data_IF_497703818811
#
_entry.id   IF_497703818811
#
_cell.length_a   1.000
_cell.length_b   1.000
_cell.length_c   1.000
_cell.angle_alpha   90.00
_cell.angle_beta   90.00
_cell.angle_gamma   90.00
#
_symmetry.space_group_name_H-M   'P 1'
#
loop_
_entity.id
_entity.type
_entity.pdbx_description
1 polymer ?
#
# COMPACT_ATOMS: atom_id res chain seq x y z
N UNK A 1 5.35 -28.78 5.53
CA UNK A 1 4.32 -28.42 5.26
C UNK A 1 3.41 -27.76 6.26
N UNK A 2 4.34 -28.08 7.74
CA UNK A 2 3.33 -27.03 8.56
C UNK A 2 3.99 -25.61 9.04
N UNK A 3 5.38 -25.27 8.23
CA UNK A 3 5.78 -24.12 8.35
C UNK A 3 5.76 -22.64 7.38
N UNK A 4 4.49 -23.26 6.40
CA UNK A 4 4.10 -22.34 5.67
C UNK A 4 3.05 -21.94 6.00
N UNK A 5 2.51 -22.18 6.94
CA UNK A 5 0.87 -21.55 7.29
C UNK A 5 0.97 -20.08 8.38
N UNK A 6 2.44 -20.09 9.09
CA UNK A 6 2.56 -18.74 9.92
C UNK A 6 2.62 -17.43 8.96
N UNK A 7 3.09 -17.33 8.00
CA UNK A 7 3.24 -15.68 7.18
C UNK A 7 2.16 -15.95 6.23
N UNK A 8 1.40 -16.74 5.46
CA UNK A 8 0.03 -16.62 5.07
C UNK A 8 -0.86 -15.64 5.76
N UNK A 9 -0.99 -15.76 7.29
CA UNK A 9 -1.89 -15.33 8.01
C UNK A 9 -2.46 -13.62 8.54
N UNK A 10 -1.89 -13.31 7.91
CA UNK A 10 -2.12 -11.32 7.96
C UNK A 10 -3.18 -11.19 6.44
N UNK A 11 -2.53 -11.34 5.55
CA UNK A 11 -3.60 -10.93 4.82
C UNK A 11 -4.79 -11.97 4.64
N UNK A 12 -4.42 -13.34 4.83
CA UNK A 12 -5.30 -14.24 4.71
C UNK A 12 -6.79 -13.94 5.74
N UNK A 13 -6.72 -13.17 6.61
CA UNK A 13 -7.60 -12.50 7.82
C UNK A 13 -8.47 -11.74 6.94
N UNK A 14 -8.27 -10.41 6.26
CA UNK A 14 -9.28 -9.83 5.60
C UNK A 14 -9.87 -10.41 4.60
N UNK A 15 -9.57 -11.27 3.52
CA UNK A 15 -10.19 -12.53 2.78
C UNK A 15 -10.84 -13.07 3.33
N UNK A 16 -10.34 -14.07 4.19
CA UNK A 16 -10.52 -14.99 5.26
C UNK A 16 -11.91 -14.59 5.96
N UNK A 17 -11.85 -12.96 6.36
CA UNK A 17 -13.15 -12.91 6.92
C UNK A 17 -14.27 -12.84 6.15
N UNK A 18 -13.80 -12.08 5.08
CA UNK A 18 -14.80 -12.04 4.13
C UNK A 18 -15.74 -13.68 3.57
N UNK A 19 -14.77 -14.18 3.56
CA UNK A 19 -15.36 -15.76 3.26
C UNK A 19 -15.83 -16.26 4.35
N UNK A 20 -15.28 -15.96 6.15
CA UNK A 20 -16.60 -16.64 6.65
C UNK A 20 -18.03 -15.32 7.10
N UNK A 21 -17.80 -14.64 6.70
CA UNK A 21 -19.05 -13.61 6.47
C UNK A 21 -20.12 -14.60 5.36
N UNK A 22 -19.36 -14.07 3.84
CA UNK A 22 -20.21 -14.20 2.77
C UNK A 22 -19.71 -15.71 1.92
N UNK A 23 -19.48 -16.70 2.41
CA UNK A 23 -18.95 -17.63 2.13
C UNK A 23 -19.71 -18.49 1.65
N UNK A 24 -19.69 -19.38 0.91
CA UNK A 24 -20.85 -20.54 0.91
C UNK A 24 -21.52 -20.82 2.27
N UNK A 25 -20.81 -21.33 3.32
CA UNK A 25 -21.75 -21.17 4.50
C UNK A 25 -20.95 -20.14 5.46
N UNK A 26 -20.73 -18.56 5.01
CA UNK A 26 -20.92 -17.46 5.63
C UNK A 26 -22.13 -17.83 6.61
N UNK A 27 -21.91 -16.34 7.40
CA UNK A 27 -22.69 -16.13 8.47
C UNK A 27 -24.16 -15.40 8.18
N UNK A 28 -24.05 -14.49 7.19
CA UNK A 28 -24.77 -13.10 6.29
C UNK A 28 -25.27 -13.96 5.31
N UNK A 29 -24.36 -14.98 4.27
CA UNK A 29 -24.93 -15.72 3.38
C UNK A 29 -26.29 -17.10 3.93
N UNK A 30 -25.55 -17.47 5.05
CA UNK A 30 -26.77 -18.12 5.75
C UNK A 30 -27.90 -17.63 6.05
N UNK A 31 -27.34 -16.40 6.87
CA UNK A 31 -28.85 -15.88 7.61
C UNK A 31 -29.78 -15.70 6.78
N UNK A 32 -29.65 -14.94 5.58
CA UNK A 32 -30.19 -13.91 4.41
C UNK A 32 -31.03 -15.70 3.71
N UNK A 33 -30.50 -16.80 3.58
CA UNK A 33 -31.29 -17.65 3.18
C UNK A 33 -32.18 -18.36 3.62
N UNK A 34 -32.16 -18.00 4.77
CA UNK A 34 -33.45 -18.17 5.75
C UNK A 34 -34.69 -17.37 5.49
N UNK A 35 -34.25 -16.21 5.03
CA UNK A 35 -35.18 -15.74 4.67
C UNK A 35 -35.67 -15.43 3.23
N UNK A 36 -34.73 -16.78 2.01
CA UNK A 36 -35.35 -17.18 0.46
C UNK A 36 -34.35 -15.86 0.07
N UNK A 37 -33.58 -15.01 -0.03
CA UNK A 37 -32.85 -14.20 -0.52
C UNK A 37 -31.42 -14.89 -0.56
N UNK A 38 -31.16 -15.40 -1.52
CA UNK A 38 -30.10 -15.09 -2.40
C UNK A 38 -29.49 -14.67 -2.59
N UNK A 39 -27.91 -14.32 -2.23
CA UNK A 39 -26.68 -13.84 -3.10
C UNK A 39 -25.92 -14.53 -3.42
N UNK A 40 -25.71 -13.34 -4.39
CA UNK A 40 -23.91 -14.13 -5.02
C UNK A 40 -22.68 -14.18 -4.15
N UNK A 41 -22.23 -15.53 -4.71
CA UNK A 41 -20.85 -16.32 -4.42
C UNK A 41 -19.90 -15.01 -3.97
N UNK A 42 -19.20 -15.13 -2.92
CA UNK A 42 -18.31 -14.13 -2.79
C UNK A 42 -16.65 -15.12 -3.67
N UNK A 43 -16.58 -15.68 -4.23
CA UNK A 43 -15.50 -16.37 -4.52
C UNK A 43 -16.01 -15.76 -6.32
N UNK A 44 -14.98 -16.03 -6.97
CA UNK A 44 -14.35 -15.39 -8.40
C UNK A 44 -14.33 -14.17 -8.38
N UNK A 45 -14.48 -13.71 -9.96
CA UNK A 45 -14.47 -11.73 -9.94
C UNK A 45 -14.95 -10.69 -9.19
N UNK A 46 -16.25 -11.45 -9.19
CA UNK A 46 -16.93 -10.30 -8.18
C UNK A 46 -16.70 -9.88 -6.62
N UNK A 47 -16.26 -11.31 -5.83
CA UNK A 47 -15.66 -11.12 -4.49
C UNK A 47 -14.34 -10.85 -4.84
N UNK A 48 -13.25 -10.89 -5.83
CA UNK A 48 -12.64 -9.92 -5.71
C UNK A 48 -12.37 -8.09 -5.94
N UNK A 49 -13.28 -8.46 -7.23
CA UNK A 49 -13.77 -6.41 -7.10
C UNK A 49 -13.84 -6.09 -5.85
N UNK A 50 -15.07 -6.57 -5.12
CA UNK A 50 -15.30 -5.92 -4.01
C UNK A 50 -14.80 -6.30 -2.79
N UNK A 51 -14.14 -7.11 -2.51
CA UNK A 51 -13.21 -6.90 -1.33
C UNK A 51 -12.34 -6.09 -1.46
N UNK A 52 -11.03 -5.98 -2.68
CA UNK A 52 -10.42 -4.74 -3.44
C UNK A 52 -10.69 -3.81 -3.27
N UNK A 53 -12.17 -3.48 -3.85
CA UNK A 53 -12.58 -1.78 -3.89
C UNK A 53 -12.82 -1.72 -2.41
N UNK A 54 -13.40 -2.40 -1.06
CA UNK A 54 -13.28 -2.16 0.36
C UNK A 54 -12.34 -1.95 0.66
N UNK A 55 -11.46 -2.32 0.44
CA UNK A 55 -9.96 -2.39 1.08
C UNK A 55 -9.34 -0.90 0.55
N UNK A 56 -9.54 -0.57 -1.01
CA UNK A 56 -8.68 0.20 -1.66
C UNK A 56 -9.06 1.38 -1.47
N UNK A 57 -10.78 1.70 -1.09
CA UNK A 57 -11.59 3.07 -1.62
C UNK A 57 -10.63 4.33 -0.52
N UNK A 58 -10.47 3.70 0.77
CA UNK A 58 -9.98 4.85 1.51
C UNK A 58 -8.68 5.56 1.09
N UNK A 59 -7.83 5.01 0.13
CA UNK A 59 -6.62 5.68 -0.12
C UNK A 59 -7.31 7.03 -1.14
N UNK A 60 -8.42 6.53 -2.09
CA UNK A 60 -8.94 7.73 -3.17
C UNK A 60 -9.14 8.42 -2.51
N UNK A 61 -9.84 8.22 -1.06
CA UNK A 61 -10.54 9.40 -0.54
C UNK A 61 -9.70 10.15 -0.09
N UNK A 62 -9.02 9.92 0.79
CA UNK A 62 -7.41 10.74 0.77
C UNK A 62 -6.76 11.57 0.28
N UNK A 63 -6.45 11.49 -1.06
CA UNK A 63 -6.18 11.81 -2.15
C UNK A 63 -7.48 12.86 -2.50
N UNK A 64 -8.26 12.06 -2.72
CA UNK A 64 -9.43 13.36 -2.80
C UNK A 64 -9.96 14.17 -1.91
N UNK A 65 -9.45 13.70 -0.43
CA UNK A 65 -9.58 14.79 0.03
C UNK A 65 -8.60 16.26 0.51
N UNK A 66 -7.66 15.49 0.52
CA UNK A 66 -6.46 16.49 0.07
C UNK A 66 -6.28 17.33 -1.02
N UNK A 67 -6.48 16.65 -2.00
CA UNK A 67 -6.67 17.61 -3.36
C UNK A 67 -8.06 18.73 -3.48
N UNK A 68 -9.01 18.50 -2.41
CA UNK A 68 -10.51 19.49 -2.90
C UNK A 68 -10.01 20.39 -1.37
N UNK A 69 -9.09 20.04 -0.57
CA UNK A 69 -8.47 21.23 0.48
C UNK A 69 -7.28 21.84 0.14
N UNK A 70 -6.77 21.55 -1.08
CA UNK A 70 -5.96 22.54 -1.94
C UNK A 70 -6.39 23.56 -2.93
N UNK A 71 -7.84 23.52 -3.17
CA UNK A 71 -8.51 24.19 -4.28
C UNK A 71 -8.34 25.34 -3.70
N UNK A 72 -7.74 26.60 -4.02
CA UNK A 72 -8.69 27.87 -3.66
C UNK A 72 -9.85 28.66 -3.73
N UNK A 73 -10.73 28.68 -3.31
CA UNK A 73 -11.84 29.15 -2.98
C UNK A 73 -12.45 30.09 -3.75
N UNK A 74 -12.00 31.20 -4.15
CA UNK A 74 -11.73 32.23 -5.06
C UNK A 74 -12.07 31.98 -6.45
N UNK A 75 -11.37 30.30 -7.23
CA UNK A 75 -11.55 29.92 -8.30
C UNK A 75 -13.07 29.47 -8.48
N UNK A 76 -14.01 28.89 -7.56
CA UNK A 76 -15.08 28.33 -7.04
C UNK A 76 -16.12 29.70 -7.78
N UNK A 77 -15.56 30.95 -6.74
CA UNK A 77 -16.55 32.02 -6.61
C UNK A 77 -16.39 32.52 -7.92
N UNK A 78 -14.88 33.00 -8.34
CA UNK A 78 -14.85 33.13 -10.20
C UNK A 78 -16.09 32.59 -10.82
N UNK A 79 -16.02 30.92 -11.27
CA UNK A 79 -16.88 30.33 -11.38
C UNK A 79 -18.58 30.48 -11.56
N UNK A 80 -18.59 30.29 -10.56
CA UNK A 80 -20.41 31.05 -9.75
C UNK A 80 -20.38 32.45 -10.36
N UNK A 81 -19.37 33.46 -10.22
CA UNK A 81 -20.08 34.53 -10.60
C UNK A 81 -20.02 34.66 -12.34
N UNK A 82 -19.74 33.61 -12.68
CA UNK A 82 -19.61 33.45 -14.15
C UNK A 82 -20.80 32.77 -14.71
N UNK A 83 -22.27 32.54 -13.66
CA UNK A 83 -23.35 31.64 -14.08
C UNK A 83 -23.23 30.05 -13.96
N UNK A 84 -22.01 29.80 -13.24
CA UNK A 84 -21.73 28.07 -13.30
C UNK A 84 -22.56 28.01 -11.64
N UNK A 85 -23.25 27.01 -11.91
CA UNK A 85 -24.01 26.41 -10.71
C UNK A 85 -23.82 25.36 -10.08
N UNK A 86 -23.29 25.00 -8.83
CA UNK A 86 -23.18 23.80 -8.10
C UNK A 86 -23.07 22.80 -8.45
N UNK A 87 -23.53 22.03 -9.29
CA UNK A 87 -23.15 20.83 -9.83
C UNK A 87 -22.41 20.94 -11.24
N UNK A 88 -22.69 21.77 -11.84
CA UNK A 88 -22.26 22.00 -13.02
C UNK A 88 -20.81 22.50 -12.45
N UNK A 89 -20.03 23.11 -11.55
CA UNK A 89 -19.25 24.03 -11.39
C UNK A 89 -18.33 22.35 -10.60
N UNK A 90 -18.76 21.90 -9.78
CA UNK A 90 -17.95 20.78 -9.34
C UNK A 90 -17.41 20.13 -10.63
N UNK A 91 -18.56 19.46 -11.57
CA UNK A 91 -17.70 18.66 -12.81
C UNK A 91 -16.92 19.48 -13.61
N UNK A 92 -17.34 20.81 -13.97
CA UNK A 92 -16.71 21.73 -14.71
C UNK A 92 -15.25 22.38 -14.18
N UNK A 93 -15.28 22.80 -12.90
CA UNK A 93 -14.12 23.71 -12.21
C UNK A 93 -13.55 22.31 -11.53
N UNK A 94 -14.31 21.75 -10.26
CA UNK A 94 -13.39 21.29 -9.10
C UNK A 94 -12.74 20.16 -9.66
N UNK A 95 -13.38 18.93 -10.41
CA UNK A 95 -12.92 18.15 -10.66
C UNK A 95 -12.02 18.05 -12.08
N UNK A 96 -11.95 18.88 -12.32
CA UNK A 96 -10.72 19.29 -13.50
C UNK A 96 -9.54 19.51 -12.97
N UNK A 97 -9.77 20.64 -11.85
CA UNK A 97 -8.37 20.65 -11.10
C UNK A 97 -7.93 19.42 -9.81
N UNK A 98 -8.65 18.61 -9.48
CA UNK A 98 -8.42 17.53 -8.69
C UNK A 98 -7.68 16.52 -9.62
N UNK A 99 -8.52 16.35 -11.10
CA UNK A 99 -7.62 15.58 -11.87
C UNK A 99 -6.23 14.68 -11.42
N UNK A 100 -5.35 15.49 -11.54
CA UNK A 100 -4.02 15.03 -11.66
C UNK A 100 -4.11 14.27 -9.75
N UNK A 101 -4.41 14.93 -9.44
CA UNK A 101 -4.36 14.08 -8.07
C UNK A 101 -4.72 12.59 -7.89
N UNK A 102 -6.30 12.53 -8.53
CA UNK A 102 -7.27 11.63 -9.22
C UNK A 102 -6.24 10.43 -9.65
N UNK A 103 -6.15 10.58 -10.82
CA UNK A 103 -5.08 9.77 -11.56
C UNK A 103 -3.90 9.35 -10.94
N UNK A 104 -3.11 9.90 -10.10
CA UNK A 104 -2.29 9.64 -9.49
C UNK A 104 -2.70 8.72 -8.27
N UNK A 105 -3.93 9.07 -7.08
CA UNK A 105 -4.65 7.89 -6.51
C UNK A 105 -4.81 6.32 -7.48
N UNK A 106 -5.51 6.56 -8.70
CA UNK A 106 -5.82 5.34 -9.70
C UNK A 106 -4.33 4.79 -9.97
N UNK A 107 -3.77 5.26 -10.30
CA UNK A 107 -2.54 5.22 -10.61
C UNK A 107 -2.14 3.86 -9.11
N UNK A 108 -2.23 4.39 -8.13
CA UNK A 108 -1.91 3.53 -6.55
C UNK A 108 -2.39 2.52 -6.74
N UNK A 109 -3.91 2.81 -6.82
CA UNK A 109 -5.04 1.55 -6.87
C UNK A 109 -4.65 0.62 -7.64
N UNK A 110 -4.49 0.79 -9.12
CA UNK A 110 -4.40 -0.36 -10.10
C UNK A 110 -2.72 -0.81 -9.77
N UNK A 111 -1.73 0.04 -9.46
CA UNK A 111 -0.41 -0.86 -8.95
C UNK A 111 -0.90 -1.76 -7.27
N UNK A 112 -1.57 -1.07 -6.63
CA UNK A 112 -1.80 -1.76 -5.29
C UNK A 112 -2.79 -2.97 -6.15
N UNK A 113 -3.39 -3.38 -6.55
CA UNK A 113 -4.86 -4.50 -6.96
C UNK A 113 -3.58 -5.50 -8.06
N UNK A 114 -2.77 -4.67 -8.89
CA UNK A 114 -2.46 -5.79 -9.66
C UNK A 114 -1.48 -6.39 -8.89
N UNK A 115 -0.60 -6.24 -7.82
CA UNK A 115 0.22 -6.55 -7.19
C UNK A 115 -0.50 -7.56 -6.26
N UNK A 116 -1.45 -7.33 -5.70
CA UNK A 116 -2.29 -8.44 -4.77
C UNK A 116 -2.42 -9.91 -5.09
N UNK A 117 -1.21 -10.64 -4.18
CA UNK A 117 -1.67 -12.04 -4.18
C UNK A 117 -2.63 -12.52 -3.34
N UNK A 118 -3.07 -11.75 -2.90
CA UNK A 118 -3.67 -12.76 -1.08
C UNK A 118 -4.93 -12.31 -1.11
N UNK A 119 -5.46 -11.87 -1.70
CA UNK A 119 -7.39 -11.48 -2.29
C UNK A 119 -7.48 -12.74 -3.55
N UNK A 120 -7.10 -12.54 -4.38
CA UNK A 120 -6.99 -13.41 -5.46
C UNK A 120 -7.18 -15.09 -5.30
N UNK A 121 -5.80 -15.17 -4.46
CA UNK A 121 -5.12 -16.55 -3.97
C UNK A 121 -6.71 -17.42 -3.33
N UNK A 122 -7.09 -16.44 -2.05
CA UNK A 122 -8.43 -17.01 -1.61
C UNK A 122 -9.93 -17.28 -1.67
N UNK A 123 -10.20 -16.26 -2.92
CA UNK A 123 -11.83 -15.91 -3.02
C UNK A 123 -11.27 -16.18 -4.53
N UNK A 124 -10.35 -15.98 -5.15
CA UNK A 124 -10.50 -16.10 -7.03
C UNK A 124 -11.12 -17.74 -7.35
N UNK A 125 -10.95 -18.79 -6.48
CA UNK A 125 -11.12 -20.17 -7.27
C UNK A 125 -10.49 -20.42 -8.64
N UNK A 126 -11.46 -20.44 -9.50
CA UNK A 126 -11.21 -20.68 -10.85
C UNK A 126 -10.31 -19.34 -11.31
N UNK A 127 -10.61 -18.24 -11.59
CA UNK A 127 -10.05 -17.06 -11.63
C UNK A 127 -8.76 -16.29 -11.16
N UNK A 128 -8.14 -16.80 -11.76
CA UNK A 128 -6.52 -16.77 -11.58
C UNK A 128 -5.94 -15.27 -12.27
N UNK A 129 -5.76 -14.67 -11.13
CA UNK A 129 -4.66 -13.29 -11.42
C UNK A 129 -3.14 -13.26 -11.58
N UNK A 130 -2.54 -12.43 -12.36
CA UNK A 130 -0.89 -12.75 -12.43
C UNK A 130 -0.27 -13.14 -11.46
N UNK A 131 -0.45 -12.15 -10.18
CA UNK A 131 0.66 -12.84 -9.14
C UNK A 131 0.37 -14.13 -8.54
N UNK A 132 -0.57 -14.89 -8.83
CA UNK A 132 -1.31 -16.03 -8.59
C UNK A 132 -0.69 -17.35 -9.20
N UNK A 133 -1.06 -17.03 -10.39
CA UNK A 133 0.03 -17.91 -11.38
C UNK A 133 1.23 -17.58 -11.94
N UNK A 134 2.04 -16.59 -11.70
CA UNK A 134 3.35 -16.47 -11.39
C UNK A 134 3.70 -17.46 -10.20
N UNK A 135 2.86 -17.31 -9.00
CA UNK A 135 3.09 -18.06 -7.56
C UNK A 135 3.42 -19.72 -8.38
N UNK A 136 2.01 -20.08 -8.58
CA UNK A 136 1.62 -21.30 -9.16
C UNK A 136 2.31 -22.30 -9.85
N UNK A 137 2.94 -21.44 -10.70
CA UNK A 137 4.02 -21.94 -11.97
C UNK A 137 5.38 -21.64 -11.28
N UNK A 138 5.68 -21.23 -10.71
CA UNK A 138 7.50 -21.35 -9.74
C UNK A 138 7.24 -21.71 -8.87
N UNK A 139 6.29 -22.29 -7.90
CA UNK A 139 6.33 -23.50 -7.09
C UNK A 139 6.00 -24.89 -7.46
N UNK A 140 5.26 -25.43 -8.91
CA UNK A 140 5.09 -26.54 -9.43
C UNK A 140 6.42 -26.96 -9.49
N UNK A 141 6.47 -27.93 -8.52
CA UNK A 141 7.93 -28.83 -8.52
C UNK A 141 7.94 -30.17 -10.24
N UNK A 142 6.64 -30.21 -10.40
CA UNK A 142 6.30 -31.08 -11.45
C UNK A 142 5.79 -30.35 -13.12
N UNK A 143 6.56 -30.13 -14.09
CA UNK A 143 6.84 -29.30 -14.76
C UNK A 143 6.66 -27.37 -15.04
N UNK A 144 7.50 -27.13 -14.33
CA UNK A 144 7.21 -25.29 -13.55
C UNK A 144 8.48 -24.81 -14.45
N UNK A 145 8.83 -24.22 -15.86
CA UNK A 145 9.50 -23.59 -16.55
C UNK A 145 9.71 -22.05 -15.83
N UNK A 146 11.27 -22.30 -15.26
CA UNK A 146 11.97 -20.73 -14.95
C UNK A 146 11.74 -19.88 -15.58
N UNK A 147 11.82 -19.79 -17.17
CA UNK A 147 11.51 -19.53 -18.29
C UNK A 147 10.57 -18.52 -18.16
N UNK A 148 9.57 -19.38 -17.86
CA UNK A 148 7.43 -19.25 -18.61
C UNK A 148 7.54 -18.56 -17.31
N UNK A 149 8.09 -18.67 -15.83
CA UNK A 149 8.26 -17.60 -14.52
C UNK A 149 8.51 -16.38 -14.99
N UNK A 150 9.73 -16.17 -15.56
CA UNK A 150 10.21 -14.97 -15.90
C UNK A 150 9.61 -14.03 -17.21
N UNK A 151 9.31 -14.91 -18.20
CA UNK A 151 8.80 -14.57 -19.18
C UNK A 151 7.50 -13.51 -18.62
N UNK A 152 6.68 -14.45 -18.12
CA UNK A 152 5.43 -13.43 -17.37
C UNK A 152 5.59 -12.49 -16.44
N UNK A 153 6.74 -12.34 -15.74
CA UNK A 153 7.75 -11.45 -14.51
C UNK A 153 8.24 -10.30 -15.96
N UNK A 154 8.82 -10.37 -16.57
CA UNK A 154 9.02 -9.65 -17.52
C UNK A 154 7.23 -8.51 -18.62
N UNK A 155 6.40 -9.28 -18.24
CA UNK A 155 5.65 -8.78 -19.16
C UNK A 155 4.31 -8.05 -17.78
N UNK A 156 4.39 -8.62 -17.05
CA UNK A 156 4.61 -7.33 -15.71
C UNK A 156 5.02 -6.11 -15.16
N UNK A 157 6.34 -6.44 -15.66
CA UNK A 157 7.24 -5.13 -15.14
C UNK A 157 6.83 -4.16 -16.07
N UNK A 158 6.43 -4.69 -17.50
CA UNK A 158 6.06 -3.35 -19.17
C UNK A 158 5.10 -3.26 -18.78
N UNK A 159 3.97 -3.83 -18.20
CA UNK A 159 2.68 -3.59 -17.81
C UNK A 159 2.63 -2.15 -16.81
N UNK A 160 3.02 -2.68 -15.91
CA UNK A 160 3.51 -1.51 -14.94
C UNK A 160 4.03 -0.42 -15.35
N UNK A 161 5.13 -0.55 -15.85
CA UNK A 161 5.75 0.84 -16.41
C UNK A 161 5.13 1.31 -17.51
N UNK A 162 4.56 0.82 -18.23
CA UNK A 162 3.65 1.25 -19.51
C UNK A 162 2.54 2.52 -18.31
N UNK A 163 1.77 1.98 -17.87
CA UNK A 163 0.79 2.77 -17.13
C UNK A 163 1.28 3.81 -16.25
N UNK A 164 2.42 3.30 -15.62
CA UNK A 164 3.29 4.47 -14.77
C UNK A 164 3.65 5.53 -15.40
N UNK A 165 4.28 5.19 -16.79
CA UNK A 165 4.42 6.25 -17.69
C UNK A 165 3.66 7.23 -18.37
N UNK A 166 2.42 6.28 -18.86
CA UNK A 166 1.00 6.95 -19.22
C UNK A 166 0.15 8.09 -18.22
N UNK A 167 0.53 7.57 -17.16
CA UNK A 167 -0.36 8.49 -15.60
C UNK A 167 0.95 9.66 -15.41
N UNK A 168 1.78 9.32 -15.67
CA UNK A 168 3.02 10.62 -15.51
C UNK A 168 2.50 11.70 -16.56
N UNK A 169 2.58 11.06 -17.48
CA UNK A 169 2.65 11.66 -19.10
C UNK A 169 0.90 12.81 -18.44
N UNK A 170 -0.33 12.29 -18.60
CA UNK A 170 -1.04 12.36 -17.95
C UNK A 170 -1.48 13.51 -17.35
N UNK A 171 -0.72 13.11 -15.33
CA UNK A 171 -0.52 14.14 -14.86
C UNK A 171 0.05 15.27 -14.95
N UNK A 172 1.05 15.21 -15.44
CA UNK A 172 2.00 15.97 -15.78
C UNK A 172 1.42 17.32 -16.51
N UNK A 173 1.07 16.86 -17.82
CA UNK A 173 -0.10 17.53 -19.07
C UNK A 173 -1.03 18.51 -18.16
N UNK A 174 -1.79 17.75 -16.85
CA UNK A 174 -2.95 18.42 -16.25
C UNK A 174 -2.47 18.78 -15.16
N UNK A 175 -1.02 19.12 -15.01
CA UNK A 175 -0.45 19.66 -13.38
C UNK A 175 -0.81 20.99 -13.58
N UNK A 176 -1.97 21.61 -12.68
CA UNK A 176 -2.14 22.90 -11.82
C UNK A 176 -0.82 23.41 -10.64
N UNK A 177 -0.79 24.03 -10.59
CA UNK A 177 -0.07 24.90 -9.26
C UNK A 177 -1.29 25.18 -8.52
N UNK A 178 -1.53 24.71 -7.57
CA UNK A 178 -2.73 24.66 -6.62
C UNK A 178 -1.96 25.17 -5.43
N UNK A 179 -1.71 26.52 -5.46
CA UNK A 179 -1.44 27.72 -3.92
C UNK A 179 -2.82 27.84 -3.67
N UNK A 180 -3.06 27.43 -2.59
CA UNK A 180 -4.39 27.70 -2.10
C UNK A 180 -4.07 28.92 -0.78
N UNK A 181 -4.50 30.11 -0.96
CA UNK A 181 -4.46 31.25 -0.50
C UNK A 181 -5.55 31.10 0.94
N UNK A 182 -6.72 30.98 0.11
CA UNK A 182 -7.83 30.92 0.49
C UNK A 182 -8.76 29.49 0.37
N UNK A 183 -8.40 28.41 1.57
CA UNK A 183 -8.99 27.38 1.51
C UNK A 183 -10.64 27.72 1.51
N UNK A 184 -10.92 26.82 0.42
CA UNK A 184 -12.70 26.79 0.66
C UNK A 184 -13.16 26.07 1.56
N UNK A 185 -14.01 27.10 2.08
CA UNK A 185 -15.12 27.32 2.94
C UNK A 185 -15.68 25.96 3.25
N UNK A 186 -16.29 25.39 4.66
CA UNK A 186 -16.70 23.98 4.88
C UNK A 186 -18.62 24.54 4.59
N UNK A 187 -18.97 24.64 3.45
CA UNK A 187 -21.05 24.86 3.71
C UNK A 187 -21.51 23.69 3.98
N UNK A 188 -22.07 23.89 4.77
CA UNK A 188 -24.04 23.18 5.48
C UNK A 188 -24.19 22.97 4.53
N UNK A 189 -24.48 21.48 4.25
CA UNK A 189 -26.02 20.90 3.50
C UNK A 189 -26.90 20.72 3.61
N UNK A 190 -28.03 21.13 3.54
CA UNK A 190 -29.61 20.85 3.56
C UNK A 190 -29.39 19.85 4.42
N UNK A 191 -30.39 19.78 5.77
CA UNK A 191 -30.35 19.02 6.67
C UNK A 191 -30.75 17.76 6.25
N UNK A 192 -31.65 17.28 5.39
CA UNK A 192 -32.29 16.49 4.82
C UNK A 192 -31.15 15.72 3.90
N UNK A 193 -30.29 15.99 2.95
CA UNK A 193 -29.08 15.99 2.11
C UNK A 193 -27.87 15.40 3.11
N UNK A 194 -27.84 16.31 4.37
CA UNK A 194 -26.74 16.07 4.88
C UNK A 194 -27.02 14.55 6.01
N UNK A 195 -27.94 14.28 6.10
CA UNK A 195 -28.48 12.96 6.66
C UNK A 195 -28.52 11.87 5.89
N UNK A 196 -29.07 12.04 4.73
CA UNK A 196 -29.04 10.95 3.68
C UNK A 196 -27.01 10.76 3.15
N UNK A 197 -26.42 11.77 2.96
CA UNK A 197 -25.01 11.61 2.86
C UNK A 197 -24.07 10.62 4.34
N UNK A 198 -24.75 11.18 5.30
CA UNK A 198 -23.72 10.67 6.22
C UNK A 198 -24.33 8.93 6.44
N UNK A 199 -25.62 9.06 6.52
CA UNK A 199 -26.06 7.35 6.67
C UNK A 199 -25.62 6.40 5.13
N UNK A 200 -25.24 7.15 3.99
CA UNK A 200 -24.28 6.35 2.84
C UNK A 200 -23.15 6.29 3.32
N UNK A 201 -22.78 6.93 4.12
CA UNK A 201 -21.17 6.96 4.24
C UNK A 201 -20.94 6.02 5.26
N UNK A 202 -21.74 6.19 6.43
CA UNK A 202 -21.69 5.21 7.87
C UNK A 202 -21.73 3.74 7.56
N UNK A 203 -22.92 3.77 6.25
CA UNK A 203 -23.19 2.11 6.00
C UNK A 203 -22.23 1.42 5.08
N UNK A 204 -21.10 2.38 4.15
CA UNK A 204 -19.91 2.30 3.45
C UNK A 204 -18.97 2.11 4.36
N UNK A 205 -18.50 2.67 5.31
CA UNK A 205 -17.89 2.51 6.20
C UNK A 205 -17.82 1.03 6.87
N UNK A 206 -18.95 1.17 7.51
CA UNK A 206 -19.67 -0.47 8.68
C UNK A 206 -19.38 -1.37 7.58
N UNK A 207 -19.81 -1.16 6.81
CA UNK A 207 -19.52 -2.45 5.53
C UNK A 207 -18.17 -3.22 5.53
N UNK A 208 -17.18 -2.13 5.36
CA UNK A 208 -15.81 -1.94 5.22
C UNK A 208 -15.31 -2.33 6.68
N UNK A 209 -15.91 -1.92 7.72
CA UNK A 209 -15.13 -2.90 8.91
C UNK A 209 -15.97 -3.97 9.32
N UNK A 210 -16.93 -4.43 9.59
CA UNK A 210 -17.63 -5.35 9.70
C UNK A 210 -16.53 -6.83 9.48
N UNK A 211 -15.82 -6.95 8.47
CA UNK A 211 -15.18 -8.26 8.40
C UNK A 211 -13.86 -7.76 9.82
N UNK A 212 -13.52 -7.13 10.17
CA UNK A 212 -12.62 -6.78 10.98
C UNK A 212 -13.06 -6.65 12.25
N UNK A 213 -14.08 -6.37 12.82
CA UNK A 213 -15.21 -6.73 13.94
C UNK A 213 -15.97 -8.04 13.92
N UNK A 214 -15.84 -8.64 13.02
CA UNK A 214 -16.27 -10.40 12.99
C UNK A 214 -15.09 -11.07 13.23
N UNK A 215 -13.95 -10.87 13.19
CA UNK A 215 -12.53 -11.54 13.23
C UNK A 215 -12.30 -11.43 15.14
N UNK A 216 -12.48 -9.76 14.80
CA UNK A 216 -12.50 -9.55 16.79
C UNK A 216 -13.18 -10.36 17.38
N UNK A 217 -15.03 -10.76 17.45
CA UNK A 217 -15.36 -11.41 17.55
C UNK A 217 -15.06 -12.54 17.96
N UNK A 218 -14.87 -13.31 16.64
CA UNK A 218 -14.64 -15.10 16.46
C UNK A 218 -13.50 -15.08 17.18
N UNK A 219 -12.00 -14.43 16.97
CA UNK A 219 -11.08 -14.68 18.05
C UNK A 219 -11.40 -15.08 19.38
N UNK A 220 -12.43 -15.00 19.93
CA UNK A 220 -13.14 -14.95 21.25
C UNK A 220 -13.65 -16.19 21.50
N UNK A 221 -14.36 -16.62 20.19
CA UNK A 221 -14.92 -17.89 20.30
C UNK A 221 -14.33 -19.43 20.47
N UNK A 222 -14.86 -20.35 21.31
CA UNK A 222 -14.01 -21.63 21.66
C UNK A 222 -14.06 -21.91 19.97
N UNK A 223 -13.10 -23.07 19.88
CA UNK A 223 -12.78 -23.64 18.91
C UNK A 223 -12.76 -25.37 19.30
N UNK A 224 -13.08 -26.22 18.38
CA UNK A 224 -12.77 -27.61 18.67
C UNK A 224 -12.53 -28.02 16.96
N UNK A 225 -10.86 -27.76 16.59
CA UNK A 225 -10.38 -28.16 15.38
C UNK A 225 -10.50 -26.71 14.63
N UNK A 226 -11.43 -26.87 13.63
CA UNK A 226 -11.35 -25.64 12.43
C UNK A 226 -12.95 -25.19 12.69
N UNK A 227 -13.69 -25.67 13.90
CA UNK A 227 -15.08 -25.24 14.06
C UNK A 227 -15.35 -24.56 15.11
N UNK A 228 -16.07 -23.62 14.83
CA UNK A 228 -16.48 -22.17 16.25
C UNK A 228 -17.59 -23.16 17.07
N UNK A 229 -17.41 -23.41 18.10
CA UNK A 229 -18.26 -24.28 19.22
C UNK A 229 -18.90 -22.91 19.89
N UNK A 230 -19.80 -22.99 20.40
CA UNK A 230 -20.67 -22.35 21.94
C UNK A 230 -19.96 -22.19 23.04
N UNK A 231 -19.93 -20.59 23.58
CA UNK A 231 -18.82 -20.77 24.64
C UNK A 231 -16.98 -19.85 24.15
N UNK A 232 -17.11 -18.58 25.19
CA UNK A 232 -15.91 -18.09 24.63
C UNK A 232 -14.71 -18.35 25.75
N UNK A 233 -13.45 -18.08 25.26
CA UNK A 233 -12.07 -18.18 25.99
C UNK A 233 -11.40 -17.37 25.27
N UNK A 234 -10.14 -16.98 25.77
CA UNK A 234 -8.99 -16.82 25.32
C UNK A 234 -7.67 -17.88 24.65
N UNK A 235 -8.33 -19.04 24.71
CA UNK A 235 -7.85 -19.97 24.65
C UNK A 235 -7.10 -19.94 23.21
N UNK A 236 -7.24 -19.38 22.14
CA UNK A 236 -7.20 -19.29 20.72
C UNK A 236 -6.03 -18.19 21.04
N UNK A 237 -5.69 -16.57 21.82
CA UNK A 237 -4.69 -16.05 22.07
C UNK A 237 -3.51 -17.44 22.69
N UNK A 238 -4.10 -17.89 23.61
CA UNK A 238 -2.65 -18.67 24.59
C UNK A 238 -2.40 -19.54 23.63
N UNK A 239 -2.88 -20.27 22.47
CA UNK A 239 -2.54 -21.01 21.61
C UNK A 239 -1.26 -20.34 20.32
N UNK A 240 -2.02 -19.51 20.20
CA UNK A 240 -1.43 -18.18 18.95
C UNK A 240 0.09 -17.84 19.71
N UNK A 241 0.02 -17.35 20.80
CA UNK A 241 1.21 -16.89 21.36
C UNK A 241 2.26 -17.77 21.14
N UNK A 242 1.72 -18.99 21.83
CA UNK A 242 2.57 -20.29 22.41
C UNK A 242 3.01 -21.03 21.17
N UNK A 243 2.22 -21.26 19.98
CA UNK A 243 2.52 -21.17 18.70
C UNK A 243 3.60 -20.10 17.63
N UNK A 244 3.03 -19.32 17.78
CA UNK A 244 3.27 -17.89 16.44
C UNK A 244 4.77 -17.26 17.49
N UNK A 245 5.04 -17.80 18.71
CA UNK A 245 5.78 -17.05 19.46
C UNK A 245 7.03 -15.92 18.50
N UNK A 246 7.78 -17.14 17.62
CA UNK A 246 8.99 -17.23 16.74
C UNK A 246 8.81 -16.28 15.52
N UNK A 247 7.57 -16.82 14.92
CA UNK A 247 6.75 -16.40 13.92
C UNK A 247 6.56 -14.79 14.19
N UNK A 248 6.20 -14.09 15.36
CA UNK A 248 5.81 -12.84 15.99
C UNK A 248 7.47 -12.25 15.78
N UNK A 249 8.19 -12.47 16.64
CA UNK A 249 9.84 -11.87 16.87
C UNK A 249 10.09 -11.96 15.54
N UNK A 250 10.07 -12.91 14.33
CA UNK A 250 10.85 -12.45 13.10
C UNK A 250 9.57 -11.59 12.28
N UNK A 251 8.74 -11.67 12.44
CA UNK A 251 7.96 -9.98 11.87
C UNK A 251 8.27 -8.70 12.38
N UNK A 252 8.76 -8.54 13.55
CA UNK A 252 9.28 -7.43 13.83
C UNK A 252 10.65 -6.72 13.89
N UNK A 253 11.37 -8.35 13.94
CA UNK A 253 13.08 -8.10 13.73
C UNK A 253 13.23 -7.95 12.47
N UNK A 254 12.84 -8.59 11.79
CA UNK A 254 12.85 -8.47 9.95
C UNK A 254 12.85 -6.87 9.33
N UNK A 255 11.44 -6.53 9.77
CA UNK A 255 11.30 -5.08 9.45
C UNK A 255 12.08 -4.33 10.12
N UNK A 256 12.54 -4.07 10.87
CA UNK A 256 13.03 -3.56 12.41
C UNK A 256 14.22 -3.07 11.86
N UNK A 257 15.14 -4.41 11.46
CA UNK A 257 16.29 -4.64 10.42
C UNK A 257 16.55 -3.55 9.41
N UNK A 258 15.82 -3.91 8.58
CA UNK A 258 15.02 -3.53 6.96
C UNK A 258 15.45 -1.91 7.70
N UNK A 259 14.48 -1.76 8.33
CA UNK A 259 13.70 -0.01 8.52
C UNK A 259 15.12 0.48 8.64
N UNK A 260 16.06 0.28 9.37
CA UNK A 260 17.08 1.05 10.15
C UNK A 260 18.11 1.40 8.93
N UNK A 261 18.40 0.66 7.82
CA UNK A 261 19.39 0.27 6.50
C UNK A 261 18.43 1.28 5.80
N UNK A 262 16.92 1.52 5.50
CA UNK A 262 16.07 2.35 4.31
C UNK A 262 16.26 3.96 5.24
N UNK A 263 16.17 4.24 6.41
CA UNK A 263 16.09 5.50 6.97
C UNK A 263 17.92 6.14 6.49
N UNK A 264 18.39 5.38 6.98
CA UNK A 264 20.00 5.69 6.13
C UNK A 264 20.33 6.18 5.01
N UNK A 265 19.74 5.00 4.04
CA UNK A 265 19.98 5.20 2.78
C UNK A 265 18.93 6.25 2.03
N UNK A 266 17.76 6.06 2.62
CA UNK A 266 16.96 7.20 2.54
C UNK A 266 17.47 9.03 2.41
N UNK A 267 18.09 8.87 3.82
CA UNK A 267 18.11 10.72 3.75
C UNK A 267 19.78 11.09 3.13
N UNK A 268 20.51 9.56 3.04
CA UNK A 268 21.47 9.94 2.37
C UNK A 268 21.45 10.21 0.61
N UNK A 269 19.73 9.35 0.30
CA UNK A 269 20.13 9.65 -1.37
C UNK A 269 18.91 10.59 -1.25
N UNK A 270 18.19 11.23 -0.38
CA UNK A 270 17.29 12.51 -0.66
C UNK A 270 18.18 13.49 -0.37
N UNK A 271 19.31 13.56 0.27
CA UNK A 271 20.45 14.60 0.77
C UNK A 271 21.05 14.83 -0.75
N UNK A 272 21.40 13.98 -1.25
CA UNK A 272 22.65 14.01 -3.01
C UNK A 272 21.27 14.37 -3.76
N UNK A 273 20.15 13.79 -4.23
CA UNK A 273 19.36 14.10 -4.96
C UNK A 273 18.85 15.54 -4.94
N UNK A 274 18.44 16.28 -3.52
CA UNK A 274 18.15 17.71 -3.50
C UNK A 274 19.40 18.65 -3.24
N UNK A 275 20.46 18.48 -2.99
CA UNK A 275 21.31 19.10 -2.74
C UNK A 275 22.38 19.30 -3.88
N UNK A 276 22.64 18.24 -4.45
CA UNK A 276 23.91 17.65 -5.31
C UNK A 276 23.39 17.29 -6.61
N UNK A 277 22.45 17.86 -7.34
CA UNK A 277 21.72 17.90 -8.42
C UNK A 277 23.06 17.64 -9.53
N UNK A 278 23.29 16.51 -10.35
CA UNK A 278 23.72 15.69 -11.50
C UNK A 278 23.12 14.86 -11.83
N UNK A 279 23.72 14.86 -13.28
CA UNK A 279 23.36 13.92 -14.00
C UNK A 279 23.24 12.02 -13.31
N UNK A 280 23.99 11.48 -12.10
CA UNK A 280 24.03 11.00 -11.75
C UNK A 280 23.38 10.70 -10.48
N UNK A 281 22.86 11.76 -9.98
CA UNK A 281 21.66 12.01 -8.72
C UNK A 281 20.35 11.78 -9.64
N UNK A 282 20.18 12.50 -10.32
CA UNK A 282 19.27 12.26 -11.11
C UNK A 282 18.92 10.75 -11.50
N UNK A 283 20.39 9.79 -11.98
CA UNK A 283 20.02 8.31 -12.47
C UNK A 283 19.66 7.55 -11.09
N UNK A 284 20.38 8.31 -10.12
CA UNK A 284 19.77 7.58 -8.69
C UNK A 284 18.23 7.60 -8.16
N UNK A 285 17.92 8.69 -8.49
CA UNK A 285 16.65 9.34 -7.92
C UNK A 285 15.45 8.27 -8.87
N UNK A 286 16.14 8.11 -10.75
CA UNK A 286 14.85 6.86 -10.82
C UNK A 286 14.94 5.76 -10.60
N UNK A 287 15.90 4.84 -10.60
CA UNK A 287 16.53 3.78 -10.04
C UNK A 287 15.79 3.51 -9.07
N UNK A 288 15.85 4.28 -7.72
CA UNK A 288 15.73 4.19 -6.82
C UNK A 288 13.84 4.19 -6.55
N UNK A 289 13.13 4.16 -7.72
CA UNK A 289 11.64 4.22 -7.74
C UNK A 289 11.44 2.95 -8.66
N UNK A 290 12.15 2.56 -9.13
CA UNK A 290 11.68 1.09 -10.00
C UNK A 290 11.33 0.40 -9.06
N UNK A 291 11.99 0.06 -7.67
CA UNK A 291 11.15 -1.35 -6.68
C UNK A 291 10.21 -1.26 -6.96
N UNK A 292 9.41 -0.05 -6.81
CA UNK A 292 8.29 0.58 -6.17
C UNK A 292 6.98 0.16 -7.45
N UNK A 293 7.33 -0.37 -8.37
CA UNK A 293 6.84 -0.22 -9.30
C UNK A 293 6.57 -2.10 -9.97
N UNK A 294 7.99 -2.56 -9.38
CA UNK A 294 7.89 -4.04 -9.37
C UNK A 294 7.02 -4.90 -8.32
N UNK A 295 5.88 -5.87 -8.78
CA UNK A 295 4.88 -6.93 -7.99
C UNK A 295 6.09 -7.38 -7.17
N UNK A 296 5.37 -7.57 -6.32
CA UNK A 296 6.35 -8.38 -4.80
C UNK A 296 6.64 -9.89 -5.03
N UNK A 297 5.51 -10.61 -6.06
CA UNK A 297 6.32 -11.61 -6.37
C UNK A 297 7.20 -12.25 -7.21
N UNK A 298 7.31 -10.65 -8.44
CA UNK A 298 7.97 -10.61 -9.50
C UNK A 298 9.69 -10.42 -8.78
N UNK A 299 9.84 -9.64 -7.78
CA UNK A 299 11.11 -9.04 -6.81
C UNK A 299 11.46 -10.29 -6.02
N UNK A 300 10.27 -11.43 -5.36
CA UNK A 300 11.05 -12.16 -4.70
C UNK A 300 11.53 -13.43 -5.92
N UNK A 301 10.56 -13.80 -6.94
CA UNK A 301 11.32 -14.58 -7.73
C UNK A 301 12.45 -13.96 -8.17
N UNK A 302 12.98 -12.64 -8.80
CA UNK A 302 14.25 -12.41 -8.88
C UNK A 302 15.52 -12.58 -8.22
N UNK A 303 15.24 -11.99 -6.79
CA UNK A 303 15.52 -12.17 -5.63
C UNK A 303 16.14 -13.62 -5.56
N UNK A 304 15.26 -14.68 -5.48
CA UNK A 304 15.53 -16.12 -5.03
C UNK A 304 16.31 -16.63 -6.30
N UNK A 305 16.38 -16.18 -7.35
CA UNK A 305 17.21 -16.69 -8.56
C UNK A 305 18.37 -16.37 -8.71
N UNK A 306 18.39 -14.83 -8.60
CA UNK A 306 19.83 -13.96 -8.63
C UNK A 306 20.63 -13.91 -7.34
N UNK A 307 20.17 -15.06 -6.35
CA UNK A 307 20.78 -15.03 -4.48
C UNK A 307 21.05 -16.63 -4.28
N UNK A 308 20.57 -17.56 -5.19
CA UNK A 308 20.94 -19.19 -5.26
C UNK A 308 21.82 -19.69 -5.62
N UNK A 309 22.83 -18.95 -6.02
CA UNK A 309 24.45 -19.41 -6.67
C UNK A 309 25.13 -18.57 -5.79
N UNK A 310 26.67 -19.26 -6.31
CA UNK A 310 27.46 -18.11 -6.07
C UNK A 310 28.02 -17.28 -6.49
N UNK A 311 28.80 -15.60 -5.92
CA UNK A 311 29.27 -15.46 -4.85
C UNK A 311 28.13 -15.53 -3.57
N UNK A 312 26.94 -15.39 -3.73
CA UNK A 312 26.30 -14.68 -2.82
C UNK A 312 25.41 -15.53 -2.33
N UNK A 313 25.26 -16.53 -2.07
CA UNK A 313 24.29 -17.37 -1.83
C UNK A 313 23.10 -17.10 -0.14
N UNK A 314 22.60 -16.27 -0.62
CA UNK A 314 21.69 -15.64 0.74
C UNK A 314 20.19 -15.92 0.61
N UNK A 315 19.57 -17.08 -0.41
CA UNK A 315 18.69 -17.79 -0.59
C UNK A 315 17.96 -18.63 0.91
N UNK A 316 17.07 -18.83 1.41
CA UNK A 316 16.66 -19.40 2.73
C UNK A 316 17.38 -18.82 3.80
N UNK A 317 17.60 -17.65 3.86
CA UNK A 317 18.29 -17.09 4.90
C UNK A 317 17.22 -16.09 5.29
N UNK A 318 17.36 -14.94 7.05
CA UNK A 318 16.75 -14.22 7.18
C UNK A 318 17.26 -12.64 6.08
N UNK A 319 18.29 -12.42 5.76
CA UNK A 319 19.36 -12.07 4.99
C UNK A 319 18.14 -11.43 4.04
N UNK A 320 18.13 -12.44 3.17
CA UNK A 320 17.22 -12.11 2.04
C UNK A 320 16.02 -11.85 1.77
N UNK A 321 15.37 -11.95 3.04
CA UNK A 321 13.58 -11.33 3.76
C UNK A 321 13.92 -9.90 3.55
N UNK A 322 15.24 -9.57 4.56
CA UNK A 322 16.18 -8.02 5.01
C UNK A 322 15.99 -7.14 3.74
N UNK A 323 17.15 -7.65 2.41
CA UNK A 323 17.01 -7.30 1.20
C UNK A 323 15.81 -7.05 0.71
N UNK A 324 15.16 -7.63 0.48
CA UNK A 324 13.92 -7.65 -0.21
C UNK A 324 13.02 -6.78 0.29
N UNK A 325 12.64 -6.53 1.69
CA UNK A 325 11.88 -5.16 2.01
C UNK A 325 12.84 -3.86 1.93
N UNK A 326 14.17 -4.00 2.17
CA UNK A 326 14.95 -2.71 1.90
C UNK A 326 14.71 -2.28 0.70
N UNK A 327 15.05 -3.10 -0.73
CA UNK A 327 14.45 -2.40 -2.04
C UNK A 327 13.79 -1.76 -1.90
N UNK A 328 12.17 -2.83 -1.41
CA UNK A 328 10.77 -2.68 -1.60
C UNK A 328 10.33 -1.27 -1.70
N UNK A 329 10.69 -1.22 0.02
CA UNK A 329 10.16 0.21 1.00
C UNK A 329 10.97 1.15 0.74
N UNK A 330 12.56 1.16 0.83
CA UNK A 330 13.36 2.35 0.63
C UNK A 330 12.94 3.74 -0.07
N UNK A 331 11.80 3.56 -1.25
CA UNK A 331 11.29 4.39 -2.05
C UNK A 331 10.41 5.72 -1.12
N UNK A 332 9.35 5.00 -0.52
CA UNK A 332 8.63 5.75 0.51
C UNK A 332 9.07 6.81 1.57
N UNK A 333 10.38 6.36 2.00
CA UNK A 333 11.45 6.95 2.99
C UNK A 333 12.24 8.30 2.00
N UNK A 334 12.57 7.69 0.82
CA UNK A 334 13.00 8.34 0.29
C UNK A 334 12.44 9.72 -0.35
N UNK A 335 10.89 9.42 -0.99
CA UNK A 335 10.17 10.56 -1.22
C UNK A 335 9.62 11.32 0.12
N UNK A 336 9.46 11.01 1.20
CA UNK A 336 9.26 11.69 2.14
C UNK A 336 10.66 12.62 2.87
N UNK A 337 11.83 12.02 2.62
CA UNK A 337 12.60 12.62 3.22
C UNK A 337 12.96 13.64 1.75
N UNK A 338 12.71 13.70 0.75
CA UNK A 338 13.00 14.24 -0.13
C UNK A 338 12.04 15.84 -0.52
N UNK A 339 10.99 15.51 -0.12
CA UNK A 339 9.53 16.46 0.06
C UNK A 339 9.81 17.81 1.12
N UNK A 340 10.15 17.10 2.40
CA UNK A 340 10.82 17.55 3.72
C UNK A 340 12.04 18.85 3.30
N UNK A 341 12.78 17.99 2.63
CA UNK A 341 14.32 18.27 2.30
C UNK A 341 14.02 19.87 1.45
N UNK A 342 13.27 19.55 0.32
CA UNK A 342 12.86 20.50 -0.27
C UNK A 342 12.20 22.27 -0.12
N UNK A 343 11.81 21.74 1.07
CA UNK A 343 10.91 22.48 1.71
C UNK A 343 12.06 23.62 3.05
N UNK A 344 13.14 22.99 3.01
CA UNK A 344 14.16 23.62 3.85
C UNK A 344 15.11 24.44 3.15
N UNK A 345 14.89 25.70 3.54
CA UNK A 345 16.53 26.81 2.43
C UNK A 345 17.48 26.40 2.76
N UNK A 346 18.51 26.27 1.63
CA UNK A 346 19.57 26.26 1.46
C UNK A 346 20.44 26.89 2.18
N UNK A 347 20.45 28.42 2.65
CA UNK A 347 21.10 29.36 3.35
C UNK A 347 20.81 29.02 5.10
N UNK A 348 20.28 27.98 5.24
CA UNK A 348 20.08 27.91 7.07
C UNK A 348 21.58 26.69 6.57
N UNK A 349 21.62 25.76 5.91
CA UNK A 349 22.78 25.06 6.07
C UNK A 349 24.73 26.06 5.18
N UNK A 350 24.12 27.00 4.61
CA UNK A 350 25.59 27.85 4.27
C UNK A 350 25.65 29.29 5.09
N UNK A 351 24.93 29.27 6.34
CA UNK A 351 25.15 29.76 7.47
C UNK A 351 25.77 29.36 8.57
N UNK A 352 25.51 28.36 8.61
CA UNK A 352 25.92 27.04 9.58
C UNK A 352 27.66 26.95 9.36
N UNK A 353 28.01 27.06 8.23
CA UNK A 353 29.05 26.49 7.36
C UNK A 353 29.92 27.97 7.62
N UNK A 354 29.36 29.37 7.28
CA UNK A 354 30.01 30.12 7.78
C UNK A 354 29.97 30.73 9.35
N UNK A 355 29.14 29.83 9.99
CA UNK A 355 29.82 29.94 11.25
C UNK A 355 30.86 29.34 11.78
N UNK A 356 31.45 28.50 10.61
CA UNK A 356 32.86 27.73 11.30
C UNK A 356 32.62 26.00 11.22
N UNK A 357 30.96 25.87 11.21
CA UNK A 357 30.42 23.97 11.28
C UNK A 357 30.96 23.65 9.54
N UNK A 358 31.84 22.42 9.90
CA UNK A 358 32.02 21.74 9.41
C UNK A 358 30.69 21.30 8.23
N UNK A 359 31.09 20.95 7.08
CA UNK A 359 29.59 20.04 5.59
C UNK A 359 28.77 19.32 6.39
N UNK A 360 29.87 18.09 7.08
CA UNK A 360 29.33 17.28 7.73
C UNK A 360 28.88 17.55 8.69
N UNK A 361 29.18 18.42 9.86
CA UNK A 361 28.40 19.07 11.17
C UNK A 361 27.40 19.69 10.56
N UNK A 362 27.10 20.21 9.66
CA UNK A 362 25.91 21.12 8.95
C UNK A 362 24.98 20.04 9.24
N UNK A 363 25.29 18.93 7.97
CA UNK A 363 24.13 17.62 8.01
C UNK A 363 23.85 17.00 8.92
N UNK A 364 24.33 16.70 9.80
CA UNK A 364 24.21 15.77 10.96
C UNK A 364 23.42 16.39 12.03
N UNK A 365 23.50 17.66 12.28
CA UNK A 365 23.53 18.44 13.76
C UNK A 365 22.47 19.87 13.01
N UNK A 366 21.66 19.93 11.53
CA UNK A 366 20.44 20.96 11.01
C UNK A 366 20.04 20.38 10.46
N UNK A 367 20.32 20.12 9.15
CA UNK A 367 19.94 19.04 8.43
C UNK A 367 18.93 18.01 8.57
N UNK A 368 19.54 16.88 9.11
CA UNK A 368 18.73 15.50 9.73
C UNK A 368 18.07 16.47 10.60
N UNK A 369 18.01 16.64 11.51
CA UNK A 369 16.99 17.31 12.90
C UNK A 369 15.89 18.21 12.16
N UNK A 370 16.32 18.89 11.16
CA UNK A 370 15.36 19.73 10.57
C UNK A 370 14.37 18.60 9.35
N UNK A 371 14.91 17.16 8.95
CA UNK A 371 14.05 16.37 8.03
C UNK A 371 13.73 15.45 8.87
N UNK A 372 13.36 15.99 10.53
CA UNK A 372 12.97 14.53 11.63
C UNK A 372 11.67 14.53 10.72
N UNK A 373 10.94 15.03 10.45
CA UNK A 373 9.45 14.77 10.75
C UNK A 373 8.84 13.84 9.32
N UNK A 374 9.87 14.45 8.15
CA UNK A 374 9.85 13.56 7.23
C UNK A 374 9.91 12.40 7.22
N UNK A 375 11.10 12.37 7.46
CA UNK A 375 12.10 10.81 7.82
C UNK A 375 11.48 10.09 8.90
N UNK A 376 10.79 10.53 9.16
CA UNK A 376 9.57 9.59 10.63
C UNK A 376 8.12 9.35 10.18
N UNK A 377 8.05 10.37 9.03
CA UNK A 377 6.37 9.76 8.30
C UNK A 377 6.68 9.24 7.47
N UNK A 378 8.06 8.66 6.99
CA UNK A 378 8.63 7.84 5.55
C UNK A 378 8.80 6.35 6.64
N UNK A 379 9.45 5.93 7.38
CA UNK A 379 9.78 5.45 8.25
C UNK A 379 8.42 4.88 8.69
N UNK A 380 7.09 5.35 8.96
CA UNK A 380 6.27 4.66 9.67
C UNK A 380 5.76 4.12 8.72
N UNK A 381 5.57 5.05 7.45
CA UNK A 381 4.86 4.21 6.25
C UNK A 381 5.66 3.29 5.80
N UNK A 382 6.84 2.76 5.99
CA UNK A 382 7.39 1.55 5.25
C UNK A 382 7.46 0.65 6.11
N UNK A 383 7.30 0.99 7.61
CA UNK A 383 6.70 0.34 8.88
C UNK A 383 5.93 -0.58 8.70
N UNK A 384 4.39 -0.01 8.36
CA UNK A 384 3.24 -0.30 8.36
C UNK A 384 3.14 -1.52 6.91
N UNK A 385 3.76 -1.16 6.13
CA UNK A 385 3.70 -1.57 4.72
C UNK A 385 4.82 -2.90 4.78
N UNK A 386 6.02 -3.23 5.75
CA UNK A 386 6.60 -3.89 5.55
C UNK A 386 6.34 -5.25 6.36
N UNK A 387 5.23 -4.54 7.85
CA UNK A 387 4.31 -5.92 8.42
C UNK A 387 3.85 -6.69 7.62
N UNK A 388 2.94 -5.88 6.79
CA UNK A 388 1.96 -6.65 6.14
C UNK A 388 2.08 -6.97 4.35
N UNK A 389 3.88 -7.50 4.51
CA UNK A 389 4.15 -7.51 3.12
C UNK A 389 4.26 -8.89 2.79
N UNK A 390 3.07 -9.31 1.77
CA UNK A 390 3.26 -11.33 1.90
C UNK A 390 3.91 -11.11 0.39
N UNK A 391 3.51 -10.82 -0.44
CA UNK A 391 3.72 -10.87 -1.75
C UNK A 391 4.94 -11.57 -2.05
N UNK A 392 6.35 -10.95 -1.66
CA UNK A 392 7.45 -10.93 -1.55
C UNK A 392 8.07 -11.98 -0.60
N UNK A 393 7.45 -11.87 0.65
CA UNK A 393 7.96 -12.85 1.74
C UNK A 393 7.70 -14.49 1.26
N UNK A 394 6.53 -14.40 0.64
CA UNK A 394 5.91 -15.92 0.47
C UNK A 394 6.36 -16.85 -1.06
N UNK A 395 7.44 -16.19 -1.20
CA UNK A 395 8.57 -16.15 -2.46
C UNK A 395 9.54 -16.81 -1.46
N UNK A 396 9.96 -16.23 -0.78
CA UNK A 396 11.77 -15.91 0.10
C UNK A 396 11.92 -17.15 1.22
N UNK A 397 10.28 -17.11 1.41
CA UNK A 397 10.50 -18.02 2.12
C UNK A 397 10.09 -19.18 2.46
N UNK A 398 11.24 -20.47 2.29
CA UNK A 398 11.85 -21.39 2.07
C UNK A 398 11.96 -22.20 3.17
#
# INVERSE_FOLDING_TARGET
TDRSRGLGDVYKRQAYSWILLLGRSGVITTFLKNFGIAIPEIYGFGGIVLVMTLQLFPLVFLYAKGALKNIDNSLIEAAENLGCSGIACFFKVVVPLIMPTLLAAALLVFMRSFADFGTPMLIGEGYRTFPVVLYTEFINEVGGSDGFAAAIAVIAIVITTLVFLVQKYVSNKNAFALNSMHPVEEREARKGINALVHLAVYLVVGIAVLPQAYVIYTSFKNTQGKIFVDGYSLQSYQTAIGKLGRSIQNTIIIPLLALVVIVLLAVLIAYLVVRRRNALTNVVDILSMIPYIVPGTVLGIALLIGFNKPPLLISGTMLIMVVALIIRRLPYTIRSSVAILQQIPMSIEEAAISLGASKMKAFFRITVPMMASGIISGAILSWVTMISELSTAIILYT
#
